data_IF_767615922845
#
_entry.id   IF_767615922845
#
_cell.length_a   1.000
_cell.length_b   1.000
_cell.length_c   1.000
_cell.angle_alpha   90.00
_cell.angle_beta   90.00
_cell.angle_gamma   90.00
#
_symmetry.space_group_name_H-M   'P 1'
#
loop_
_entity.id
_entity.type
_entity.pdbx_description
1 polymer ?
#
# COMPACT_ATOMS: atom_id res chain seq x y z
N UNK A 1 8.74 19.70 1.00
CA UNK A 1 9.06 19.43 2.59
C UNK A 1 8.61 18.16 2.84
N UNK A 2 6.82 17.65 2.60
CA UNK A 2 6.70 16.62 3.07
C UNK A 2 6.36 15.16 2.39
N UNK A 3 6.76 15.63 0.83
CA UNK A 3 6.80 14.76 0.35
C UNK A 3 8.11 13.81 0.10
N UNK A 4 9.47 14.54 0.36
CA UNK A 4 10.84 14.06 0.43
C UNK A 4 10.85 13.65 1.79
N UNK A 5 10.19 13.84 2.80
CA UNK A 5 10.36 12.60 4.64
C UNK A 5 9.34 11.43 4.18
N UNK A 6 8.39 11.33 3.56
CA UNK A 6 7.17 10.28 3.11
C UNK A 6 7.98 9.44 2.45
N UNK A 7 8.79 9.84 1.56
CA UNK A 7 9.88 9.04 0.21
C UNK A 7 10.92 8.06 1.23
N UNK A 8 11.50 8.86 2.09
CA UNK A 8 12.71 8.30 2.52
C UNK A 8 11.76 7.03 3.53
N UNK A 9 10.85 7.71 4.14
CA UNK A 9 10.52 6.55 4.94
C UNK A 9 10.29 5.43 4.20
N UNK A 10 9.69 5.55 2.69
CA UNK A 10 9.59 4.04 1.80
C UNK A 10 10.48 3.52 1.66
N UNK A 11 12.02 4.40 1.60
CA UNK A 11 12.71 3.74 1.10
C UNK A 11 13.55 2.78 1.88
N UNK A 12 13.25 3.12 3.68
CA UNK A 12 14.03 2.42 4.38
C UNK A 12 12.97 1.01 4.61
N UNK A 13 11.91 1.02 4.44
CA UNK A 13 11.36 -0.19 4.26
C UNK A 13 11.20 -1.35 3.39
N UNK A 14 11.88 -0.74 2.23
CA UNK A 14 11.83 -1.65 1.15
C UNK A 14 12.87 -3.16 1.72
N UNK A 15 13.83 -2.68 2.16
CA UNK A 15 14.95 -3.54 2.38
C UNK A 15 14.76 -4.08 4.13
N UNK A 16 13.49 -3.77 4.09
CA UNK A 16 13.19 -4.64 5.82
C UNK A 16 12.01 -5.53 5.24
N UNK A 17 11.33 -5.28 3.99
CA UNK A 17 10.52 -6.23 3.55
C UNK A 17 10.82 -7.21 2.54
N UNK A 18 11.76 -6.92 1.83
CA UNK A 18 12.18 -7.56 0.73
C UNK A 18 13.69 -8.27 1.28
N UNK A 19 13.54 -9.64 0.72
CA UNK A 19 14.61 -10.36 0.79
C UNK A 19 16.25 -9.88 -0.38
N UNK A 20 17.52 -9.63 0.56
CA UNK A 20 18.71 -9.39 -0.21
C UNK A 20 18.32 -10.15 -2.01
N UNK A 21 17.62 -11.34 -2.34
CA UNK A 21 17.74 -12.06 -3.45
C UNK A 21 16.36 -11.34 -4.50
N UNK A 22 15.28 -10.75 -3.62
CA UNK A 22 13.90 -10.03 -4.43
C UNK A 22 14.80 -8.96 -4.71
N UNK A 23 15.68 -7.90 -3.43
CA UNK A 23 15.79 -6.92 -3.77
C UNK A 23 17.34 -6.86 -5.24
N UNK A 24 17.31 -8.04 -5.41
CA UNK A 24 19.01 -8.06 -6.88
C UNK A 24 17.93 -8.05 -7.54
N UNK A 25 16.58 -8.59 -7.81
CA UNK A 25 15.73 -8.51 -8.88
C UNK A 25 14.45 -7.75 -8.78
N UNK A 26 14.70 -5.94 -8.70
CA UNK A 26 13.73 -4.92 -9.10
C UNK A 26 13.42 -5.33 -10.12
N UNK A 27 13.96 -5.54 -11.24
CA UNK A 27 13.46 -5.85 -12.48
C UNK A 27 11.89 -6.58 -12.57
N UNK A 28 12.40 -7.87 -11.58
CA UNK A 28 10.93 -8.66 -11.62
C UNK A 28 9.72 -7.51 -10.23
N UNK A 29 10.29 -6.84 -9.38
CA UNK A 29 9.29 -6.25 -8.86
C UNK A 29 8.44 -5.25 -9.99
N UNK A 30 9.30 -4.29 -10.80
CA UNK A 30 8.65 -3.31 -11.25
C UNK A 30 8.28 -3.95 -12.31
N UNK A 31 8.95 -4.38 -13.26
CA UNK A 31 8.00 -5.59 -14.80
C UNK A 31 6.84 -6.64 -14.23
N UNK A 32 7.10 -7.02 -13.23
CA UNK A 32 6.11 -8.25 -13.07
C UNK A 32 5.24 -7.87 -11.98
N UNK A 33 5.12 -6.47 -11.70
CA UNK A 33 4.54 -5.40 -10.51
C UNK A 33 4.61 -6.49 -8.89
N UNK A 34 5.42 -7.05 -8.65
CA UNK A 34 5.65 -7.98 -7.31
C UNK A 34 6.01 -6.92 -5.97
N UNK A 35 5.65 -6.07 -5.87
CA UNK A 35 5.09 -4.64 -4.84
C UNK A 35 3.79 -5.02 -5.06
N UNK A 36 2.70 -4.58 -6.10
CA UNK A 36 1.21 -4.97 -5.36
C UNK A 36 0.77 -6.23 -5.69
N UNK A 37 1.43 -6.66 -6.14
CA UNK A 37 0.90 -8.56 -6.57
C UNK A 37 2.14 -9.55 -5.20
N UNK A 38 1.14 -10.29 -4.31
CA UNK A 38 2.34 -11.18 -3.34
C UNK A 38 3.08 -12.09 -4.09
N UNK A 39 4.53 -11.74 -3.96
CA UNK A 39 5.85 -12.43 -4.50
C UNK A 39 5.49 -13.74 -3.57
N UNK A 40 5.65 -15.06 -3.99
CA UNK A 40 5.65 -16.39 -2.86
C UNK A 40 6.34 -17.33 -3.79
N UNK A 41 6.95 -18.11 -2.73
CA UNK A 41 7.34 -19.61 -3.60
C UNK A 41 6.86 -20.01 -4.96
N UNK A 42 5.65 -20.09 -4.70
CA UNK A 42 5.25 -20.72 -6.01
C UNK A 42 4.85 -19.52 -7.32
N UNK A 43 5.76 -18.24 -7.28
CA UNK A 43 5.66 -17.36 -8.35
C UNK A 43 4.79 -16.24 -7.32
N UNK A 44 4.15 -15.18 -8.24
CA UNK A 44 3.95 -13.98 -8.93
C UNK A 44 2.30 -14.45 -8.46
N UNK A 45 1.59 -14.16 -7.72
CA UNK A 45 0.03 -14.68 -7.77
C UNK A 45 -0.97 -13.27 -7.88
N UNK A 46 -1.11 -13.07 -9.26
CA UNK A 46 -1.85 -11.91 -10.15
C UNK A 46 -3.17 -11.87 -9.82
N UNK A 47 -4.02 -12.75 -9.01
CA UNK A 47 -5.56 -12.49 -8.38
C UNK A 47 -4.98 -12.11 -7.08
N UNK A 48 -4.42 -11.24 -6.48
CA UNK A 48 -4.12 -10.87 -5.63
C UNK A 48 -3.42 -9.60 -5.20
N UNK A 49 -4.26 -8.51 -6.56
CA UNK A 49 -3.82 -7.23 -6.67
C UNK A 49 -3.97 -6.38 -5.34
N UNK A 50 -3.09 -5.53 -4.89
CA UNK A 50 -3.03 -4.97 -3.41
C UNK A 50 -2.49 -5.37 -2.57
N UNK A 51 -2.10 -6.75 -2.71
CA UNK A 51 -1.88 -7.65 -0.72
C UNK A 51 -0.84 -8.07 -1.07
N UNK A 52 0.24 -7.00 -1.64
CA UNK A 52 1.91 -7.55 -1.21
C UNK A 52 2.17 -7.12 -0.41
N UNK A 53 3.27 -7.08 0.27
CA UNK A 53 3.93 -7.37 1.88
C UNK A 53 4.08 -5.73 2.00
N UNK A 54 4.62 -4.95 1.02
CA UNK A 54 4.64 -3.92 1.20
C UNK A 54 3.42 -2.82 1.04
N UNK A 55 2.57 -2.89 0.78
CA UNK A 55 1.04 -2.20 0.59
C UNK A 55 0.59 -1.61 2.02
N UNK A 56 0.75 -2.13 3.08
CA UNK A 56 -0.03 -2.00 4.31
C UNK A 56 1.37 -1.11 4.85
N UNK A 57 1.93 -1.43 5.25
CA UNK A 57 3.01 -0.63 5.73
C UNK A 57 3.48 0.92 4.65
N UNK A 58 3.43 1.05 3.46
CA UNK A 58 3.61 1.89 2.83
C UNK A 58 2.62 2.62 3.07
N UNK A 59 1.21 2.30 3.31
CA UNK A 59 0.12 3.52 3.27
C UNK A 59 0.12 3.83 5.05
N UNK A 60 0.57 3.04 6.07
CA UNK A 60 0.83 3.10 6.95
C UNK A 60 2.12 4.52 7.09
N UNK A 61 2.62 4.31 7.07
CA UNK A 61 3.91 5.44 6.83
C UNK A 61 3.24 6.99 6.11
N UNK A 62 2.84 6.71 4.93
CA UNK A 62 2.54 7.66 4.20
C UNK A 62 1.19 8.60 4.79
N UNK A 63 -0.01 7.73 5.12
CA UNK A 63 -0.89 8.20 5.60
C UNK A 63 -1.30 8.26 7.33
N UNK A 64 -0.72 7.67 7.89
CA UNK A 64 -0.74 7.05 9.14
C UNK A 64 0.25 6.96 10.35
N UNK A 65 1.12 8.14 10.08
CA UNK A 65 2.74 7.88 10.90
C UNK A 65 2.52 8.61 12.48
N UNK A 66 3.29 8.01 13.24
CA UNK A 66 3.43 9.18 14.15
C UNK A 66 3.88 10.78 13.67
N UNK A 67 2.78 12.01 13.82
CA UNK A 67 2.64 13.42 13.78
C UNK A 67 1.82 13.49 12.60
N UNK A 68 0.88 12.74 12.18
CA UNK A 68 -0.17 13.01 10.99
C UNK A 68 -1.50 12.83 11.77
N UNK A 69 -1.83 13.89 12.45
CA UNK A 69 -3.15 13.88 12.70
C UNK A 69 -4.22 13.41 11.89
N UNK A 70 -4.12 13.85 11.07
CA UNK A 70 -5.05 14.51 9.53
C UNK A 70 -6.12 13.66 9.26
N UNK A 71 -5.89 12.31 9.41
CA UNK A 71 -6.84 11.28 8.82
C UNK A 71 -7.82 10.80 9.52
N UNK A 72 -7.54 10.39 10.96
CA UNK A 72 -8.74 9.43 12.04
C UNK A 72 -9.72 10.51 12.45
N UNK A 73 -9.49 11.99 12.30
CA UNK A 73 -10.15 13.24 12.93
C UNK A 73 -12.01 13.22 11.78
N UNK A 74 -11.13 12.76 10.84
CA UNK A 74 -12.24 13.30 9.25
C UNK A 74 -12.88 12.06 8.98
N UNK A 75 -13.88 10.99 9.65
CA UNK A 75 -14.62 10.31 9.52
C UNK A 75 -14.86 10.11 7.98
N UNK A 76 -15.17 11.69 7.21
CA UNK A 76 -16.18 11.63 6.21
C UNK A 76 -15.30 11.22 5.06
N UNK A 77 -14.53 11.35 5.38
CA UNK A 77 -13.10 10.90 4.02
C UNK A 77 -13.02 9.63 3.49
N UNK A 78 -13.52 8.56 4.62
CA UNK A 78 -13.76 7.21 3.94
C UNK A 78 -14.79 6.67 3.83
N UNK A 79 -15.36 6.16 3.06
CA UNK A 79 -16.87 5.81 2.55
C UNK A 79 -16.39 4.58 2.00
N UNK A 80 -17.73 3.48 2.58
CA UNK A 80 -17.96 2.20 1.55
C UNK A 80 -18.32 2.47 0.34
N UNK A 81 -17.59 1.77 -0.28
CA UNK A 81 -17.92 1.51 -1.90
C UNK A 81 -19.26 0.54 -2.21
N UNK A 82 -19.57 0.09 -0.65
CA UNK A 82 -20.57 -1.23 -1.14
C UNK A 82 -21.99 -0.89 -0.36
N UNK A 83 -22.86 -0.67 -1.17
CA UNK A 83 -24.21 -0.67 -0.91
C UNK A 83 -24.78 -1.03 0.45
N UNK A 84 -24.28 -2.34 0.45
CA UNK A 84 -25.09 -3.39 1.31
C UNK A 84 -24.43 -2.86 2.36
N UNK A 85 -23.26 -2.42 3.05
CA UNK A 85 -22.15 -2.30 3.80
C UNK A 85 -21.75 -0.96 4.15
N UNK A 86 -22.95 0.24 3.91
CA UNK A 86 -22.47 1.60 4.44
C UNK A 86 -21.90 1.88 5.47
N UNK A 87 -21.31 1.32 6.43
CA UNK A 87 -21.08 2.08 7.60
C UNK A 87 -19.73 1.48 7.42
N UNK A 88 -19.30 0.31 6.89
CA UNK A 88 -18.31 -0.03 6.93
C UNK A 88 -17.07 0.76 5.88
N UNK A 89 -16.05 1.43 6.71
CA UNK A 89 -15.23 2.38 6.20
C UNK A 89 -14.18 1.84 5.20
N UNK A 90 -14.12 2.18 4.28
CA UNK A 90 -12.84 1.92 3.43
C UNK A 90 -11.64 3.15 3.06
N UNK A 91 -10.31 2.73 2.82
CA UNK A 91 -9.60 3.53 2.88
C UNK A 91 -9.97 4.27 1.56
N UNK A 92 -9.48 5.71 0.93
CA UNK A 92 -9.70 6.16 -0.11
C UNK A 92 -8.73 5.48 -1.24
N UNK A 93 -9.23 5.13 -2.19
CA UNK A 93 -8.34 4.80 -3.37
C UNK A 93 -6.85 5.73 -4.16
N UNK A 94 -7.39 7.21 -3.41
CA UNK A 94 -6.11 7.87 -3.77
C UNK A 94 -5.14 7.66 -3.13
N UNK A 95 -5.35 7.34 -1.44
CA UNK A 95 -4.21 7.13 -0.81
C UNK A 95 -3.28 6.00 -1.01
N UNK A 96 -3.90 5.03 -1.36
CA UNK A 96 -3.27 3.65 -1.56
C UNK A 96 -2.94 4.04 -3.20
N UNK A 97 -3.27 4.58 -4.09
CA UNK A 97 -2.26 5.18 -5.43
C UNK A 97 -1.04 5.82 -5.16
N UNK A 98 -1.37 6.55 -4.06
CA UNK A 98 -0.20 7.71 -3.60
C UNK A 98 0.88 6.93 -3.11
N UNK A 99 0.29 6.14 -2.53
CA UNK A 99 1.58 5.39 -1.70
C UNK A 99 2.43 4.36 -2.27
N UNK A 100 1.45 3.55 -2.84
CA UNK A 100 2.70 2.40 -4.20
C UNK A 100 2.91 3.19 -5.41
N UNK A 101 2.59 4.43 -5.57
CA UNK A 101 3.36 5.21 -6.47
C UNK A 101 4.93 5.55 -5.83
N UNK A 102 4.83 5.97 -4.77
CA UNK A 102 6.20 6.11 -3.60
C UNK A 102 6.86 5.35 -4.05
N UNK A 103 6.37 4.23 -3.67
CA UNK A 103 7.03 2.75 -3.45
C UNK A 103 7.72 2.22 -5.13
N UNK A 104 6.94 2.72 -6.05
CA UNK A 104 7.31 2.50 -7.96
C UNK A 104 8.69 3.58 -7.68
N UNK A 105 8.46 4.53 -7.97
CA UNK A 105 9.32 5.37 -7.31
C UNK A 105 10.60 4.95 -6.86
N UNK A 106 10.55 4.47 -5.75
CA UNK A 106 11.61 4.03 -4.89
C UNK A 106 12.33 2.82 -5.60
N UNK A 107 12.03 2.44 -5.77
CA UNK A 107 12.34 1.00 -7.02
C UNK A 107 13.05 1.18 -7.88
N UNK A 108 12.26 1.90 -8.61
CA UNK A 108 13.11 2.56 -9.96
C UNK A 108 14.16 3.44 -9.73
N UNK A 109 14.05 3.98 -8.56
CA UNK A 109 16.12 4.47 -7.90
C UNK A 109 16.62 3.63 -7.77
N UNK A 110 16.29 2.58 -7.10
CA UNK A 110 17.04 1.95 -6.75
C UNK A 110 17.34 0.74 -7.70
N UNK A 111 16.85 0.73 -9.37
CA UNK A 111 17.23 -0.02 -10.15
C UNK A 111 18.19 0.69 -10.97
N UNK A 112 18.11 2.62 -11.08
CA UNK A 112 19.14 3.46 -11.94
C UNK A 112 20.04 3.50 -10.88
N UNK A 113 20.01 3.34 -9.62
CA UNK A 113 21.05 4.39 -8.83
C UNK A 113 20.68 5.85 -8.46
N UNK A 114 19.83 6.19 -9.34
CA UNK A 114 19.67 7.80 -9.04
C UNK A 114 18.52 7.99 -8.22
N UNK A 115 18.51 9.70 -7.94
CA UNK A 115 17.34 10.24 -7.67
C UNK A 115 16.28 10.48 -8.54
N UNK A 116 15.62 10.25 -8.78
CA UNK A 116 13.92 10.72 -9.36
C UNK A 116 13.31 12.10 -8.39
N UNK A 117 13.30 12.65 -9.45
CA UNK A 117 12.79 14.18 -8.61
C UNK A 117 11.45 14.08 -8.14
N UNK A 118 10.48 14.36 -7.16
CA UNK A 118 9.13 14.25 -7.04
C UNK A 118 8.50 15.85 -8.03
N UNK A 119 8.76 15.17 -8.92
CA UNK A 119 7.78 16.48 -9.94
C UNK A 119 6.69 15.64 -10.88
N UNK A 120 5.27 16.27 -10.94
CA UNK A 120 4.49 16.10 -11.63
C UNK A 120 4.68 15.01 -12.51
N UNK A 121 5.12 15.40 -13.88
CA UNK A 121 5.18 14.33 -14.97
C UNK A 121 6.06 13.02 -14.78
N UNK A 122 7.09 13.04 -13.59
CA UNK A 122 7.64 12.08 -13.27
C UNK A 122 6.91 10.79 -12.50
N UNK A 123 5.87 11.10 -11.69
CA UNK A 123 5.22 9.77 -11.20
C UNK A 123 3.25 10.16 -11.92
N UNK A 124 3.28 11.03 -12.30
CA UNK A 124 1.52 11.08 -13.08
C UNK A 124 1.07 9.82 -13.58
N UNK A 125 2.23 9.50 -14.31
CA UNK A 125 1.76 7.91 -14.91
C UNK A 125 1.38 7.09 -14.34
N UNK A 126 2.27 6.24 -13.08
CA UNK A 126 2.70 5.45 -12.06
C UNK A 126 1.30 5.52 -11.40
N UNK A 127 1.22 7.03 -10.56
CA UNK A 127 -0.13 7.23 -10.27
C UNK A 127 -1.50 7.05 -10.75
N UNK A 128 -1.59 7.62 -12.10
CA UNK A 128 -3.21 6.89 -12.94
C UNK A 128 -2.94 5.55 -13.20
N UNK A 129 -1.88 4.77 -13.31
CA UNK A 129 -1.63 3.51 -13.55
C UNK A 129 -2.28 2.62 -12.37
N UNK A 130 -2.01 3.12 -11.37
CA UNK A 130 -2.52 2.30 -10.14
C UNK A 130 -3.84 2.86 -9.83
N UNK A 131 -4.57 4.09 -9.47
CA UNK A 131 -6.30 4.40 -9.91
C UNK A 131 -6.65 3.89 -11.00
N UNK A 132 -6.28 3.36 -12.20
CA UNK A 132 -6.97 2.86 -13.01
C UNK A 132 -7.62 1.34 -12.78
N UNK A 133 -5.94 0.72 -11.92
CA UNK A 133 -5.98 -0.98 -11.45
C UNK A 133 -7.33 -0.86 -10.50
N UNK A 134 -7.24 -0.05 -9.50
CA UNK A 134 -8.25 0.05 -8.41
C UNK A 134 -9.68 0.30 -8.76
N UNK A 135 -9.79 1.07 -9.79
CA UNK A 135 -10.92 0.94 -10.93
C UNK A 135 -11.71 -0.25 -11.47
N UNK A 136 -10.48 -0.39 -11.74
CA UNK A 136 -11.20 -1.99 -12.56
C UNK A 136 -10.58 -3.29 -11.91
N UNK A 137 -10.36 -3.33 -10.54
CA UNK A 137 -10.55 -4.20 -9.05
C UNK A 137 -11.66 -4.05 -9.02
N UNK A 138 -12.40 -2.60 -8.49
CA UNK A 138 -13.93 -2.08 -8.07
C UNK A 138 -14.61 -2.97 -9.08
N UNK A 139 -14.74 -2.21 -10.45
CA UNK A 139 -15.85 -2.59 -11.47
C UNK A 139 -15.61 -4.32 -11.54
N UNK A 140 -14.49 -5.24 -11.21
CA UNK A 140 -14.75 -6.53 -11.68
C UNK A 140 -15.53 -7.48 -10.49
N UNK A 141 -15.21 -6.83 -9.02
CA UNK A 141 -15.96 -7.76 -7.86
C UNK A 141 -15.85 -6.53 -6.68
N UNK A 142 -17.12 -5.62 -6.77
CA UNK A 142 -17.05 -4.79 -5.67
C UNK A 142 -16.97 -5.47 -4.44
N UNK A 143 -17.49 -6.60 -4.25
CA UNK A 143 -17.52 -7.09 -2.40
C UNK A 143 -16.00 -7.47 -2.24
N UNK A 144 -15.23 -7.88 -3.21
CA UNK A 144 -14.11 -8.46 -2.92
C UNK A 144 -13.34 -6.30 -2.54
N UNK A 145 -13.15 -5.86 -3.62
CA UNK A 145 -12.59 -4.45 -3.21
C UNK A 145 -12.89 -4.08 -1.93
N UNK A 146 -14.22 -4.19 -1.82
CA UNK A 146 -14.38 -3.61 -0.74
C UNK A 146 -13.54 -4.06 0.85
N UNK A 147 -13.99 -5.51 0.79
CA UNK A 147 -12.99 -6.46 1.74
C UNK A 147 -11.48 -5.81 1.65
N UNK A 148 -10.88 -5.85 0.66
CA UNK A 148 -10.02 -5.05 0.66
C UNK A 148 -9.66 -4.30 0.79
N UNK A 149 -10.28 -2.87 0.51
CA UNK A 149 -10.34 -1.72 0.95
C UNK A 149 -10.29 -1.61 2.25
N UNK A 150 -11.36 -1.81 3.26
CA UNK A 150 -11.57 -2.21 4.60
C UNK A 150 -10.51 -3.00 5.62
N UNK A 151 -9.69 -3.44 4.93
CA UNK A 151 -8.42 -4.62 5.56
C UNK A 151 -7.08 -3.60 5.54
N UNK A 152 -7.24 -3.00 4.20
CA UNK A 152 -5.85 -1.99 4.42
C UNK A 152 -5.97 -0.41 5.01
N UNK A 153 -7.52 -0.14 5.25
CA UNK A 153 -7.73 1.23 6.38
C UNK A 153 -7.67 0.37 7.85
N UNK A 154 -8.32 -0.39 8.06
CA UNK A 154 -8.16 -1.07 9.25
C UNK A 154 -6.93 -1.52 9.87
N UNK A 155 -5.84 -2.46 8.80
CA UNK A 155 -4.70 -2.78 9.50
C UNK A 155 -3.45 -1.82 9.31
N UNK A 156 -3.61 -0.70 8.46
CA UNK A 156 -3.11 0.76 8.40
C UNK A 156 -3.28 1.29 9.58
N UNK A 157 -4.31 2.03 9.89
CA UNK A 157 -4.50 2.67 11.34
C UNK A 157 -4.07 1.90 12.46
N UNK A 158 -4.24 0.92 12.58
CA UNK A 158 -4.07 0.32 13.95
C UNK A 158 -4.83 -0.25 14.47
N UNK A 159 -5.14 -1.09 15.58
CA UNK A 159 -5.90 -1.51 16.92
C UNK A 159 -5.03 -0.64 17.83
N UNK A 160 -5.69 0.46 17.96
CA UNK A 160 -5.67 1.57 19.15
C UNK A 160 -4.28 2.33 18.67
N UNK A 161 -4.06 3.68 19.27
CA UNK A 161 -3.05 4.75 19.24
C UNK A 161 -1.88 4.56 20.18
N UNK A 162 -1.66 3.60 20.61
CA UNK A 162 -0.75 3.06 21.73
C UNK A 162 0.45 2.12 21.07
N UNK A 163 1.47 3.27 21.70
CA UNK A 163 2.75 3.02 21.76
C UNK A 163 4.08 4.06 20.32
N UNK A 164 4.02 4.65 20.94
CA UNK A 164 5.43 5.72 19.94
C UNK A 164 6.84 5.49 19.49
N UNK A 165 6.68 4.01 19.20
CA UNK A 165 8.13 3.27 19.13
C UNK A 165 7.76 2.69 17.48
N UNK A 166 8.00 3.84 16.93
CA UNK A 166 8.54 3.66 14.99
C UNK A 166 8.88 2.08 15.07
N UNK A 167 9.65 1.50 15.81
CA UNK A 167 9.94 -0.05 15.11
C UNK A 167 9.48 -0.98 15.50
N UNK A 168 8.34 -0.55 17.03
CA UNK A 168 7.33 -1.94 16.76
C UNK A 168 6.32 -1.44 16.38
N UNK A 169 6.00 -0.29 15.60
CA UNK A 169 4.90 -0.16 14.88
C UNK A 169 5.03 -1.23 13.28
N UNK A 170 6.11 -1.08 13.02
CA UNK A 170 6.61 -1.60 11.56
C UNK A 170 6.76 -2.94 11.85
N UNK A 171 7.01 -3.86 12.69
CA UNK A 171 7.29 -4.88 13.28
C UNK A 171 5.46 -5.33 13.59
N UNK A 172 4.42 -4.71 14.10
CA UNK A 172 3.46 -5.47 14.36
C UNK A 172 2.24 -5.20 13.19
N UNK A 173 2.53 -4.14 12.58
CA UNK A 173 1.65 -3.98 11.41
C UNK A 173 2.29 -5.36 10.31
N UNK A 174 3.43 -5.91 9.84
CA UNK A 174 3.90 -6.64 9.35
C UNK A 174 3.19 -7.85 9.58
N UNK A 175 3.02 -8.15 11.10
CA UNK A 175 2.76 -9.90 11.96
C UNK A 175 1.21 -10.08 11.61
N UNK A 176 0.85 -8.73 11.52
CA UNK A 176 -0.97 -9.02 11.95
C UNK A 176 -2.20 -8.93 10.47
N UNK A 177 -1.31 -8.95 9.44
CA UNK A 177 -2.39 -8.92 8.08
C UNK A 177 -2.05 -10.55 7.78
N UNK A 178 -3.61 -10.75 7.71
CA UNK A 178 -4.09 -12.09 7.53
C UNK A 178 -4.96 -11.96 6.24
N UNK A 179 -4.07 -12.56 5.35
CA UNK A 179 -4.56 -11.79 3.88
C UNK A 179 -5.38 -13.07 3.60
N UNK A 180 -5.42 -14.39 4.10
CA UNK A 180 -6.09 -15.43 3.49
C UNK A 180 -7.67 -15.29 4.43
N UNK A 181 -8.03 -14.73 4.60
CA UNK A 181 -8.98 -14.22 4.75
C UNK A 181 -9.92 -13.32 4.22
N UNK A 182 -9.13 -12.98 3.28
CA UNK A 182 -9.80 -12.17 2.20
C UNK A 182 -10.54 -13.16 1.11
N UNK A 183 -10.49 -14.87 1.42
CA UNK A 183 -11.19 -15.68 0.86
C UNK A 183 -12.69 -15.54 0.68
N UNK A 184 -13.26 -15.38 -0.68
CA UNK A 184 -14.63 -15.74 -0.68
C UNK A 184 -15.64 -16.76 0.19
N UNK A 185 -16.09 -16.70 0.94
CA UNK A 185 -17.34 -17.81 1.33
C UNK A 185 -18.31 -17.00 0.26
N UNK A 186 -18.30 -18.02 -0.43
CA UNK A 186 -19.30 -18.54 -1.01
C UNK A 186 -20.99 -17.96 -0.82
#
# INVERSE_FOLDING_TARGET
MFRSHKKREIETLIPTLYTPEELNNIGKLLEEQAYIYPWTMAGINTSKIYQARIVIPAVTVVFFGPGDPGHLYYPSHFKSSCQDHPNELEINPLMVAMAMTLVEISLREKQIDAVIELKGDNYDNSFKSHMVRLLEARRANISYYHKLMCKILNSAKGSDHLNTDTESTRARVIANVDWEKLTLSD
#
